data_IF_505315375353
#
_entry.id   IF_505315375353
#
_cell.length_a   1.000
_cell.length_b   1.000
_cell.length_c   1.000
_cell.angle_alpha   90.00
_cell.angle_beta   90.00
_cell.angle_gamma   90.00
#
_symmetry.space_group_name_H-M   'P 1'
#
loop_
_entity.id
_entity.type
_entity.pdbx_description
1 polymer ?
#
# COMPACT_ATOMS: atom_id res chain seq x y z
N UNK A 1 -38.31 -36.70 -24.34
CA UNK A 1 -38.17 -34.99 -24.63
C UNK A 1 -38.93 -34.57 -23.26
N UNK A 2 -37.50 -34.31 -22.40
CA UNK A 2 -38.23 -33.39 -20.68
C UNK A 2 -37.27 -32.52 -20.57
N UNK A 3 -38.45 -31.46 -19.98
CA UNK A 3 -37.36 -30.00 -19.67
C UNK A 3 -36.95 -30.25 -18.15
N UNK A 4 -35.45 -29.87 -18.13
CA UNK A 4 -35.24 -29.55 -16.77
C UNK A 4 -35.09 -28.02 -16.94
N UNK A 5 -35.88 -27.63 -15.50
CA UNK A 5 -35.13 -25.73 -15.26
C UNK A 5 -33.96 -25.83 -14.72
N UNK A 6 -32.84 -24.87 -15.09
CA UNK A 6 -32.59 -24.49 -14.54
C UNK A 6 -31.88 -23.17 -14.05
N UNK A 7 -31.88 -23.00 -12.19
CA UNK A 7 -31.71 -22.21 -11.18
C UNK A 7 -30.73 -21.10 -11.52
N UNK A 8 -30.76 -20.08 -11.39
CA UNK A 8 -30.05 -18.79 -10.95
C UNK A 8 -28.67 -18.94 -10.17
N UNK A 9 -27.50 -18.51 -10.94
CA UNK A 9 -26.75 -18.16 -9.94
C UNK A 9 -25.71 -17.04 -10.33
N UNK A 10 -26.27 -15.87 -10.65
CA UNK A 10 -25.57 -14.45 -10.69
C UNK A 10 -25.43 -13.92 -9.72
N UNK A 11 -24.19 -14.00 -8.73
CA UNK A 11 -23.96 -12.90 -7.76
C UNK A 11 -22.90 -12.21 -8.13
N UNK A 12 -22.63 -10.70 -8.06
CA UNK A 12 -21.36 -9.93 -7.62
C UNK A 12 -20.53 -10.01 -8.32
N UNK A 13 -20.84 -9.98 -9.93
CA UNK A 13 -20.12 -9.41 -10.73
C UNK A 13 -20.29 -8.29 -11.21
N UNK A 14 -21.41 -7.49 -11.03
CA UNK A 14 -21.66 -6.35 -12.21
C UNK A 14 -22.15 -4.96 -12.12
N UNK A 15 -21.18 -4.31 -10.56
CA UNK A 15 -21.38 -3.21 -10.26
C UNK A 15 -20.23 -2.37 -10.65
N UNK A 16 -19.32 -2.89 -10.99
CA UNK A 16 -18.15 -2.08 -11.43
C UNK A 16 -18.19 -1.87 -12.78
N UNK A 17 -18.93 -1.98 -13.73
CA UNK A 17 -19.66 -2.00 -15.15
C UNK A 17 -20.61 -1.02 -15.62
N UNK A 18 -21.23 0.01 -14.69
CA UNK A 18 -22.30 0.56 -14.96
C UNK A 18 -21.49 2.30 -14.96
N UNK A 19 -21.34 2.83 -16.01
CA UNK A 19 -21.88 4.07 -16.80
C UNK A 19 -20.91 4.03 -17.78
N UNK A 20 -21.49 4.47 -18.93
CA UNK A 20 -20.76 4.76 -19.68
C UNK A 20 -21.08 6.53 -20.09
N UNK A 21 -19.88 6.97 -19.70
CA UNK A 21 -20.00 8.92 -20.41
C UNK A 21 -19.98 8.62 -21.36
N UNK A 22 -20.88 8.82 -22.21
CA UNK A 22 -21.09 9.51 -23.58
C UNK A 22 -21.49 11.03 -23.45
N UNK A 23 -19.96 11.54 -23.82
CA UNK A 23 -20.77 13.49 -24.21
C UNK A 23 -20.10 14.34 -23.10
N UNK A 24 -18.61 14.79 -23.20
CA UNK A 24 -18.46 16.63 -23.32
C UNK A 24 -16.87 16.82 -23.88
N UNK A 25 -17.28 17.30 -25.13
CA UNK A 25 -16.33 17.78 -25.90
C UNK A 25 -16.78 19.14 -26.18
N UNK A 26 -15.43 19.88 -25.53
CA UNK A 26 -15.38 21.46 -25.51
C UNK A 26 -15.47 22.37 -24.43
N UNK A 27 -14.24 22.70 -24.03
CA UNK A 27 -14.76 23.77 -23.39
C UNK A 27 -13.85 23.71 -21.52
N UNK A 28 -12.45 23.20 -21.09
CA UNK A 28 -12.23 23.67 -19.91
C UNK A 28 -10.74 24.23 -20.35
N UNK A 29 -10.38 25.59 -19.39
CA UNK A 29 -9.73 26.60 -19.55
C UNK A 29 -8.43 25.96 -18.13
N UNK A 30 -7.32 25.90 -18.39
CA UNK A 30 -6.04 26.05 -17.97
C UNK A 30 -5.61 26.36 -16.12
N UNK A 31 -6.58 25.65 -15.32
CA UNK A 31 -6.61 25.35 -13.65
C UNK A 31 -6.54 24.61 -13.41
N UNK A 32 -5.59 23.68 -12.31
CA UNK A 32 -4.89 22.18 -12.11
C UNK A 32 -6.37 21.29 -12.17
N UNK A 33 -6.19 20.34 -12.88
CA UNK A 33 -7.04 19.28 -12.51
C UNK A 33 -7.81 19.34 -11.49
N UNK A 34 -9.40 19.79 -11.18
CA UNK A 34 -10.17 19.65 -10.02
C UNK A 34 -10.88 18.02 -9.85
N UNK A 35 -10.21 17.77 -8.57
CA UNK A 35 -11.02 16.48 -7.97
C UNK A 35 -12.48 17.76 -7.11
N UNK A 36 -13.40 17.60 -8.48
CA UNK A 36 -14.29 17.98 -7.85
C UNK A 36 -15.49 16.71 -6.60
N UNK A 37 -15.09 17.29 -5.57
CA UNK A 37 -15.79 16.56 -4.35
C UNK A 37 -17.09 17.35 -4.20
N UNK A 38 -17.69 17.99 -4.88
CA UNK A 38 -19.07 18.15 -4.84
C UNK A 38 -19.97 17.50 -6.25
N UNK A 39 -19.24 17.05 -7.09
CA UNK A 39 -19.87 15.42 -7.87
C UNK A 39 -19.67 13.94 -6.95
N UNK A 40 -18.63 14.18 -6.47
CA UNK A 40 -18.88 12.78 -5.57
C UNK A 40 -19.06 13.03 -4.17
N UNK A 41 -19.56 14.23 -3.67
CA UNK A 41 -20.53 14.30 -2.38
C UNK A 41 -22.40 14.42 -2.89
N UNK A 42 -22.21 15.17 -3.95
CA UNK A 42 -23.65 15.10 -4.60
C UNK A 42 -24.25 13.24 -5.25
N UNK A 43 -22.86 12.41 -5.66
CA UNK A 43 -23.72 11.46 -5.99
C UNK A 43 -24.13 10.65 -5.29
N UNK A 44 -23.20 10.47 -3.34
CA UNK A 44 -23.07 10.07 -2.58
C UNK A 44 -24.57 10.48 -1.69
N UNK A 45 -25.06 12.05 -1.61
CA UNK A 45 -26.69 12.39 -1.24
C UNK A 45 -27.40 11.64 -2.40
N UNK A 46 -27.44 11.59 -3.70
CA UNK A 46 -28.38 10.63 -4.40
C UNK A 46 -28.88 9.60 -4.47
N UNK A 47 -27.51 8.84 -3.43
CA UNK A 47 -27.46 7.32 -3.36
C UNK A 47 -28.89 7.20 -1.80
N UNK A 48 -29.17 8.30 -1.32
CA UNK A 48 -30.18 8.49 -0.31
C UNK A 48 -29.89 7.58 1.09
N UNK A 49 -30.08 8.23 2.20
CA UNK A 49 -29.24 8.07 3.35
C UNK A 49 -29.65 6.40 3.70
N UNK A 50 -30.96 5.74 3.36
CA UNK A 50 -30.51 4.20 3.23
C UNK A 50 -29.79 3.36 2.89
N UNK A 51 -29.43 3.60 1.38
CA UNK A 51 -28.13 2.76 0.79
C UNK A 51 -26.44 3.42 1.38
N UNK A 52 -26.37 4.72 1.80
CA UNK A 52 -25.11 4.72 2.60
C UNK A 52 -25.08 4.08 3.91
N UNK A 53 -26.28 4.00 4.65
CA UNK A 53 -26.59 3.00 6.07
C UNK A 53 -26.34 1.88 5.67
N UNK A 54 -27.13 1.87 4.45
CA UNK A 54 -26.81 -0.45 3.73
C UNK A 54 -25.54 -0.82 3.50
N UNK A 55 -24.70 0.40 2.70
CA UNK A 55 -22.71 0.06 2.58
C UNK A 55 -22.43 0.44 3.62
N UNK A 56 -22.40 1.00 4.81
CA UNK A 56 -21.99 1.29 6.49
C UNK A 56 -22.58 0.06 6.84
N UNK A 57 -23.46 -0.27 7.31
CA UNK A 57 -24.11 -1.89 7.71
C UNK A 57 -23.36 -3.18 7.78
N UNK A 58 -22.59 -2.95 6.08
CA UNK A 58 -22.49 -4.21 5.52
C UNK A 58 -20.86 -4.45 6.05
N UNK A 59 -20.92 -3.76 6.86
CA UNK A 59 -19.31 -3.32 7.53
C UNK A 59 -19.42 -3.97 9.12
N UNK A 60 -20.07 -4.50 9.81
CA UNK A 60 -19.42 -4.56 11.14
C UNK A 60 -19.04 -6.05 11.39
N UNK A 61 -17.79 -6.01 11.64
CA UNK A 61 -17.26 -7.40 12.74
C UNK A 61 -16.59 -6.83 13.93
N UNK A 62 -17.50 -6.61 14.78
CA UNK A 62 -17.09 -6.30 16.30
C UNK A 62 -16.61 -8.02 16.86
N UNK A 63 -15.00 -8.36 17.28
CA UNK A 63 -14.84 -9.63 17.75
C UNK A 63 -15.54 -9.41 19.23
N UNK A 64 -16.66 -9.01 19.65
CA UNK A 64 -16.96 -8.74 21.18
C UNK A 64 -18.23 -9.23 21.53
N UNK A 65 -18.60 -10.90 20.98
CA UNK A 65 -19.79 -11.66 21.29
C UNK A 65 -19.39 -12.75 22.32
N UNK A 66 -19.13 -12.77 23.86
CA UNK A 66 -18.61 -13.95 24.07
C UNK A 66 -19.85 -14.97 24.33
N UNK A 67 -19.35 -16.26 23.74
CA UNK A 67 -20.37 -17.22 24.55
C UNK A 67 -21.09 -17.28 25.72
N UNK A 68 -22.01 -17.85 26.50
CA UNK A 68 -22.34 -17.93 27.50
C UNK A 68 -21.53 -18.51 28.71
N UNK A 69 -20.10 -19.13 28.43
CA UNK A 69 -19.00 -19.46 28.42
C UNK A 69 -18.03 -18.36 28.78
N UNK A 70 -18.30 -17.16 28.51
CA UNK A 70 -16.86 -16.27 27.94
C UNK A 70 -15.94 -16.80 27.08
N UNK A 71 -16.26 -17.65 26.41
CA UNK A 71 -15.43 -17.46 25.20
C UNK A 71 -15.92 -16.86 24.29
N UNK A 72 -14.51 -15.99 23.26
CA UNK A 72 -14.87 -15.22 22.37
C UNK A 72 -15.86 -16.17 20.94
N UNK A 73 -17.08 -15.72 20.99
CA UNK A 73 -17.46 -15.84 19.35
C UNK A 73 -17.02 -15.07 18.15
N UNK A 74 -16.18 -16.19 17.30
CA UNK A 74 -15.47 -15.66 16.29
C UNK A 74 -16.34 -16.06 15.02
N UNK A 75 -17.50 -15.06 14.50
CA UNK A 75 -17.64 -15.51 13.28
C UNK A 75 -16.29 -15.04 11.86
N UNK A 76 -16.72 -15.93 11.29
CA UNK A 76 -15.62 -16.55 10.22
C UNK A 76 -15.62 -15.57 9.07
N UNK A 77 -14.63 -14.68 9.58
CA UNK A 77 -13.72 -13.45 8.85
C UNK A 77 -13.25 -13.03 7.48
N UNK A 78 -13.37 -14.51 7.05
CA UNK A 78 -12.23 -14.87 5.83
C UNK A 78 -13.31 -14.71 4.25
N UNK A 79 -14.46 -14.11 4.89
CA UNK A 79 -15.58 -14.15 3.42
C UNK A 79 -15.08 -12.55 2.65
N UNK A 80 -15.23 -12.50 2.04
CA UNK A 80 -14.73 -10.96 1.13
C UNK A 80 -15.62 -9.98 1.64
N UNK A 81 -17.37 -9.97 2.14
CA UNK A 81 -17.73 -9.09 3.15
C UNK A 81 -17.20 -8.85 4.18
N UNK A 82 -16.66 -10.11 5.23
CA UNK A 82 -15.77 -9.77 6.24
C UNK A 82 -14.81 -9.19 6.27
N UNK A 83 -13.94 -8.92 5.12
CA UNK A 83 -12.65 -7.95 4.93
C UNK A 83 -12.95 -6.52 4.57
N UNK A 84 -14.32 -6.31 4.79
CA UNK A 84 -14.55 -4.64 5.25
C UNK A 84 -14.16 -3.72 6.20
N UNK A 85 -13.89 -2.99 6.20
CA UNK A 85 -13.34 -2.47 7.13
C UNK A 85 -14.61 -2.41 8.03
N UNK A 86 -14.44 -2.41 9.49
CA UNK A 86 -15.36 -2.38 10.90
C UNK A 86 -14.35 -1.67 11.59
N UNK A 87 -14.61 0.03 11.83
CA UNK A 87 -14.14 1.03 12.85
C UNK A 87 -15.60 1.50 13.36
N UNK A 88 -15.40 2.00 14.55
CA UNK A 88 -15.82 3.38 15.08
C UNK A 88 -15.76 4.58 14.18
N UNK A 89 -16.90 4.62 13.45
CA UNK A 89 -16.49 6.12 12.16
C UNK A 89 -17.15 7.09 13.40
N UNK A 90 -15.97 7.88 14.16
CA UNK A 90 -16.82 9.41 14.55
C UNK A 90 -17.30 9.92 13.75
N UNK A 91 -18.47 10.84 13.81
CA UNK A 91 -19.08 10.91 13.47
C UNK A 91 -18.62 12.21 12.76
N UNK A 92 -18.51 12.79 11.30
CA UNK A 92 -17.52 13.81 11.04
C UNK A 92 -18.40 14.60 11.26
N UNK A 93 -17.84 15.64 11.97
CA UNK A 93 -18.40 16.92 12.37
C UNK A 93 -18.74 18.13 11.32
N UNK A 94 -19.70 18.50 11.42
CA UNK A 94 -20.37 20.12 10.45
C UNK A 94 -19.06 20.30 10.12
N UNK A 95 -18.66 21.05 11.26
CA UNK A 95 -17.23 22.09 11.10
C UNK A 95 -16.38 21.32 10.29
N UNK A 96 -15.76 20.06 10.12
CA UNK A 96 -14.87 19.50 9.66
C UNK A 96 -15.73 19.02 7.91
N UNK A 97 -17.03 18.88 7.83
CA UNK A 97 -17.41 18.91 6.56
C UNK A 97 -17.28 19.86 5.61
N UNK A 98 -17.44 21.08 6.53
CA UNK A 98 -17.45 22.09 5.94
C UNK A 98 -15.66 22.55 5.47
N UNK A 99 -15.28 22.33 6.48
CA UNK A 99 -14.08 22.31 6.05
C UNK A 99 -13.38 21.40 4.67
N UNK A 100 -14.06 20.40 4.48
CA UNK A 100 -13.44 19.50 3.31
C UNK A 100 -14.10 20.03 2.54
N UNK A 101 -15.48 20.29 2.55
CA UNK A 101 -16.15 20.92 1.23
C UNK A 101 -15.77 22.53 0.39
N UNK A 102 -14.91 22.54 1.19
CA UNK A 102 -14.47 24.65 1.07
C UNK A 102 -12.90 24.28 0.49
N UNK A 103 -11.87 23.63 1.24
CA UNK A 103 -10.88 23.68 1.41
C UNK A 103 -9.84 22.38 0.72
N UNK A 104 -9.00 22.35 0.09
CA UNK A 104 -8.05 21.31 -0.32
C UNK A 104 -7.05 21.36 0.83
N UNK A 105 -5.99 20.70 1.18
CA UNK A 105 -5.55 20.66 2.47
C UNK A 105 -4.28 21.66 2.09
N UNK A 106 -3.64 22.25 0.55
CA UNK A 106 -2.89 23.03 0.67
C UNK A 106 -3.72 24.26 0.21
N UNK A 107 -4.64 24.18 0.36
CA UNK A 107 -5.38 25.79 0.58
C UNK A 107 -5.75 26.52 1.84
N UNK A 108 -5.56 25.57 2.88
CA UNK A 108 -5.46 26.18 4.46
C UNK A 108 -4.18 26.59 4.33
N UNK A 109 -4.26 27.73 5.38
CA UNK A 109 -3.03 28.53 6.36
C UNK A 109 -1.94 27.23 6.53
N UNK A 110 -1.15 28.10 6.80
CA UNK A 110 -0.47 27.11 7.27
C UNK A 110 -0.58 26.43 8.91
N UNK A 111 -1.07 27.70 9.79
CA UNK A 111 -1.39 27.19 10.83
C UNK A 111 -2.92 26.43 10.85
N UNK A 112 -3.39 26.08 10.03
CA UNK A 112 -4.49 25.35 10.25
C UNK A 112 -4.74 23.98 9.91
N UNK A 113 -3.10 23.91 9.22
CA UNK A 113 -3.06 22.03 8.42
C UNK A 113 -2.49 21.51 9.88
N UNK A 114 -3.53 20.53 9.45
CA UNK A 114 -3.33 19.52 10.66
C UNK A 114 -1.99 18.77 10.50
N UNK A 115 -1.12 18.74 10.70
CA UNK A 115 0.31 17.89 10.67
C UNK A 115 0.02 16.17 10.97
N UNK A 116 0.48 15.74 9.54
CA UNK A 116 0.29 14.44 9.35
C UNK A 116 0.99 13.58 9.77
N UNK A 117 0.81 12.53 10.63
CA UNK A 117 1.92 11.88 11.88
C UNK A 117 2.53 10.37 11.49
N UNK A 118 3.74 10.07 11.20
CA UNK A 118 4.28 9.32 11.27
C UNK A 118 4.15 8.63 12.17
N UNK A 119 3.72 7.38 12.87
CA UNK A 119 3.90 6.65 14.01
C UNK A 119 5.02 6.74 14.58
N UNK A 120 5.53 6.00 15.80
CA UNK A 120 6.75 6.25 16.64
C UNK A 120 6.91 4.90 16.07
N UNK A 121 8.53 4.61 15.89
CA UNK A 121 9.23 3.22 15.77
C UNK A 121 8.13 2.16 16.51
N UNK A 122 8.12 2.15 17.94
CA UNK A 122 7.05 1.26 19.21
C UNK A 122 5.65 1.38 18.21
N UNK A 123 4.91 1.92 17.46
CA UNK A 123 3.70 1.72 17.33
C UNK A 123 3.52 2.05 15.86
N UNK A 124 4.82 2.11 14.90
CA UNK A 124 4.72 2.36 13.41
C UNK A 124 4.47 0.77 12.79
N UNK A 125 3.67 0.54 11.82
CA UNK A 125 3.30 -0.84 11.28
C UNK A 125 4.12 -1.77 10.74
N UNK A 126 5.48 -0.68 9.83
CA UNK A 126 7.20 -0.98 9.35
C UNK A 126 7.60 -1.06 10.46
N UNK A 127 7.98 -0.54 11.81
CA UNK A 127 8.78 -0.28 12.11
C UNK A 127 8.70 -0.86 13.59
N UNK A 128 7.70 -1.36 14.08
CA UNK A 128 7.31 -1.93 15.81
C UNK A 128 8.15 -3.35 15.85
N UNK A 129 8.97 -4.30 15.10
CA UNK A 129 9.93 -4.88 15.56
C UNK A 129 11.10 -5.01 14.96
N UNK A 130 11.26 -4.09 14.82
CA UNK A 130 12.59 -3.49 14.66
C UNK A 130 12.87 -2.44 15.87
N UNK A 131 11.86 -2.03 17.07
CA UNK A 131 12.06 -1.55 17.87
C UNK A 131 13.22 -2.58 18.84
N UNK A 132 13.37 -3.48 18.85
CA UNK A 132 14.28 -4.51 19.96
C UNK A 132 15.71 -4.35 19.14
N UNK A 133 15.90 -3.83 18.74
CA UNK A 133 17.19 -3.28 17.94
C UNK A 133 18.07 -2.24 17.87
N UNK A 134 19.09 -2.24 18.57
CA UNK A 134 20.43 -0.99 18.74
C UNK A 134 20.10 -0.76 17.44
N UNK A 135 19.99 1.23 17.37
CA UNK A 135 19.49 1.80 16.00
C UNK A 135 20.51 1.67 15.47
N UNK A 136 20.72 1.70 14.16
CA UNK A 136 21.81 1.82 12.93
C UNK A 136 22.26 3.24 12.92
N UNK A 137 23.29 3.31 12.02
CA UNK A 137 23.71 4.95 11.61
C UNK A 137 22.91 5.59 10.63
N UNK A 138 22.69 6.28 11.07
CA UNK A 138 21.95 7.35 10.29
C UNK A 138 21.98 7.32 8.80
N UNK A 139 23.17 7.04 8.03
CA UNK A 139 23.63 6.61 6.81
C UNK A 139 24.00 5.86 6.59
N UNK A 140 24.15 4.88 5.14
CA UNK A 140 24.58 3.14 4.86
C UNK A 140 24.48 3.18 3.74
N UNK A 141 25.31 2.19 3.15
CA UNK A 141 25.64 1.40 2.17
C UNK A 141 24.78 0.35 1.66
N UNK A 142 23.64 0.64 0.52
CA UNK A 142 23.03 0.08 -0.04
C UNK A 142 23.68 -0.92 -1.06
N UNK A 143 23.61 -2.22 -0.91
CA UNK A 143 24.22 -3.27 -1.57
C UNK A 143 23.41 -4.53 -2.55
N UNK A 144 23.73 -5.11 -3.68
CA UNK A 144 22.45 -6.51 -3.82
C UNK A 144 22.54 -7.73 -2.67
N UNK A 145 24.08 -7.48 -1.47
CA UNK A 145 24.01 -8.95 -1.02
C UNK A 145 23.20 -8.59 0.13
N UNK A 146 22.56 -6.95 0.71
CA UNK A 146 21.80 -6.48 2.08
C UNK A 146 20.33 -6.63 1.46
N UNK A 147 20.20 -6.85 0.29
CA UNK A 147 19.03 -6.86 -0.72
C UNK A 147 18.39 -8.28 -0.68
N UNK A 148 19.51 -9.34 -0.84
CA UNK A 148 19.63 -10.71 -0.86
C UNK A 148 19.05 -10.87 0.23
N UNK A 149 20.04 -10.38 1.55
CA UNK A 149 19.93 -10.84 2.96
C UNK A 149 18.55 -10.92 3.49
N UNK A 150 18.57 -9.43 3.48
CA UNK A 150 16.76 -9.43 3.30
C UNK A 150 15.48 -9.73 2.79
N UNK A 151 15.90 -10.53 1.65
CA UNK A 151 14.69 -11.52 1.02
C UNK A 151 14.64 -12.62 1.93
N UNK A 152 15.68 -12.90 1.84
CA UNK A 152 16.16 -14.50 2.48
C UNK A 152 15.36 -14.40 4.20
N UNK A 153 15.76 -13.52 4.70
CA UNK A 153 15.15 -13.24 6.11
C UNK A 153 13.58 -13.17 6.15
N UNK A 154 13.05 -12.35 5.10
CA UNK A 154 12.02 -12.87 4.86
C UNK A 154 11.01 -13.59 4.22
N UNK A 155 11.71 -14.89 4.10
CA UNK A 155 11.35 -15.95 3.19
C UNK A 155 10.72 -15.28 1.57
N UNK A 156 10.91 -14.19 1.16
CA UNK A 156 10.77 -14.05 -0.17
C UNK A 156 11.19 -14.64 -1.47
N UNK A 157 10.31 -15.50 -1.74
CA UNK A 157 10.88 -16.15 -2.81
C UNK A 157 10.54 -15.26 -4.41
N UNK A 158 11.78 -14.89 -4.65
CA UNK A 158 12.10 -14.15 -6.06
C UNK A 158 12.07 -15.26 -7.21
N UNK A 159 11.48 -14.44 -8.26
CA UNK A 159 11.69 -15.14 -9.69
C UNK A 159 13.07 -14.95 -10.07
N UNK A 160 13.71 -16.36 -10.43
CA UNK A 160 15.10 -16.40 -10.64
C UNK A 160 15.01 -16.07 -12.38
N UNK A 161 14.07 -16.11 -13.31
CA UNK A 161 14.06 -15.64 -14.33
C UNK A 161 13.44 -14.00 -14.86
N UNK A 162 13.06 -13.09 -13.64
CA UNK A 162 12.85 -11.63 -13.39
C UNK A 162 14.48 -11.11 -13.56
N UNK A 163 14.23 -10.52 -15.12
CA UNK A 163 16.05 -9.73 -15.04
C UNK A 163 16.53 -8.60 -13.99
N UNK A 164 14.84 -7.85 -13.60
CA UNK A 164 14.61 -6.86 -12.72
C UNK A 164 13.59 -7.28 -11.79
N UNK A 165 14.42 -6.76 -10.21
CA UNK A 165 13.52 -7.15 -9.42
C UNK A 165 12.97 -5.47 -9.28
N UNK A 166 11.78 -5.13 -9.03
CA UNK A 166 11.97 -3.55 -8.13
C UNK A 166 11.89 -3.68 -6.51
N UNK A 167 11.81 -2.89 -5.23
CA UNK A 167 12.13 -2.63 -4.44
C UNK A 167 11.98 -1.37 -4.27
N UNK A 168 11.59 -0.89 -2.47
CA UNK A 168 10.91 -0.06 -1.98
C UNK A 168 11.61 -0.03 -0.61
N UNK A 169 12.22 0.95 -0.29
CA UNK A 169 12.85 1.15 1.12
C UNK A 169 11.97 2.47 1.79
N UNK A 170 10.74 1.68 2.38
CA UNK A 170 9.77 2.95 3.28
C UNK A 170 11.31 3.90 4.16
N UNK A 171 10.89 5.01 4.76
CA UNK A 171 11.69 6.32 5.65
C UNK A 171 13.24 5.81 5.15
N UNK A 172 13.79 6.35 4.18
CA UNK A 172 15.24 6.51 3.46
C UNK A 172 15.28 7.71 2.23
N UNK A 173 15.77 8.31 2.31
CA UNK A 173 16.14 9.31 1.24
C UNK A 173 17.96 9.00 0.28
N UNK A 174 17.54 9.34 -1.08
CA UNK A 174 18.96 9.56 -1.64
C UNK A 174 19.81 11.35 -0.77
N UNK A 175 20.86 10.89 -1.55
CA UNK A 175 21.54 12.37 -0.83
C UNK A 175 20.89 13.53 -1.93
N UNK A 176 20.48 14.83 -0.69
CA UNK A 176 20.27 15.74 -1.15
C UNK A 176 20.75 16.33 -2.28
N UNK A 177 19.37 17.05 -3.29
CA UNK A 177 19.47 17.35 -4.69
C UNK A 177 19.62 16.33 -5.56
N UNK A 178 19.73 15.09 -5.52
CA UNK A 178 19.55 13.99 -6.43
C UNK A 178 18.31 13.37 -6.58
N UNK A 179 18.13 12.89 -7.57
CA UNK A 179 16.38 12.40 -7.55
C UNK A 179 16.54 11.37 -8.10
N UNK A 180 17.52 10.57 -9.20
CA UNK A 180 18.13 9.59 -9.37
C UNK A 180 19.23 9.23 -9.41
N UNK A 181 19.76 7.42 -9.17
CA UNK A 181 21.22 7.40 -9.24
C UNK A 181 20.86 6.36 -11.18
N UNK A 182 22.70 6.27 -11.47
CA UNK A 182 22.43 5.43 -12.22
C UNK A 182 22.78 3.29 -12.02
N UNK A 183 23.05 2.60 -12.78
CA UNK A 183 23.31 1.26 -11.95
C UNK A 183 24.40 1.46 -11.51
N UNK A 184 24.84 0.76 -9.93
CA UNK A 184 26.05 0.57 -9.37
C UNK A 184 25.72 -0.25 -8.94
N UNK A 185 26.89 -0.89 -7.74
CA UNK A 185 26.84 -2.40 -6.95
C UNK A 185 26.44 -1.55 -5.32
N UNK A 186 26.76 -0.47 -4.90
CA UNK A 186 26.47 0.30 -3.90
C UNK A 186 26.20 1.34 -4.11
N UNK A 187 25.26 2.40 -3.18
CA UNK A 187 24.63 3.20 -3.36
C UNK A 187 24.56 3.88 -2.18
N UNK A 188 24.66 5.10 -1.38
CA UNK A 188 24.29 5.55 -0.25
C UNK A 188 23.13 6.36 0.21
N UNK A 189 22.65 5.82 1.02
CA UNK A 189 20.78 6.32 1.72
C UNK A 189 21.46 7.12 3.13
N UNK A 190 20.11 7.70 3.46
CA UNK A 190 20.27 8.13 4.55
C UNK A 190 18.89 7.88 5.07
N UNK A 191 18.61 7.51 6.75
CA UNK A 191 17.40 7.04 7.16
C UNK A 191 16.51 8.38 7.11
N UNK A 192 15.07 8.42 7.10
CA UNK A 192 14.69 9.66 6.97
C UNK A 192 12.94 9.23 7.72
N UNK A 193 12.31 9.59 8.04
CA UNK A 193 10.96 9.18 8.64
C UNK A 193 10.22 9.67 7.67
N UNK A 194 9.18 8.72 7.02
CA UNK A 194 7.83 9.02 6.24
C UNK A 194 7.30 10.70 6.98
N UNK A 195 6.91 11.39 6.14
CA UNK A 195 6.26 12.27 6.71
C UNK A 195 4.94 12.80 5.94
N UNK A 196 4.43 12.01 4.95
CA UNK A 196 3.26 12.21 4.25
C UNK A 196 3.55 13.47 3.65
N UNK A 197 4.18 14.42 3.68
CA UNK A 197 4.16 15.86 3.37
C UNK A 197 5.52 15.32 1.71
N UNK A 198 6.45 14.61 2.02
CA UNK A 198 7.51 14.39 1.37
C UNK A 198 8.25 13.29 0.83
N UNK A 199 8.74 12.93 -0.27
CA UNK A 199 9.57 11.71 -1.14
C UNK A 199 10.78 11.20 -0.41
N UNK A 200 9.85 10.90 0.99
CA UNK A 200 11.05 10.61 1.82
C UNK A 200 11.45 8.79 1.93
N UNK A 201 11.41 8.31 1.10
CA UNK A 201 11.92 7.13 0.09
C UNK A 201 12.14 6.85 -0.93
N UNK A 202 12.42 5.70 -1.21
CA UNK A 202 13.26 5.02 -2.28
C UNK A 202 12.58 3.97 -3.00
N UNK A 203 12.57 4.28 -4.17
CA UNK A 203 12.06 3.00 -5.38
C UNK A 203 13.11 2.83 -6.16
N UNK A 204 13.81 1.19 -6.04
CA UNK A 204 14.57 0.88 -6.71
C UNK A 204 14.77 -0.02 -7.59
N UNK A 205 15.42 -0.32 -8.39
CA UNK A 205 15.68 -1.08 -9.03
C UNK A 205 16.82 -2.29 -8.73
N UNK A 206 16.95 -3.71 -8.98
CA UNK A 206 17.64 -4.52 -8.70
C UNK A 206 17.91 -5.64 -9.98
N UNK A 207 18.93 -5.63 -10.71
CA UNK A 207 19.11 -6.75 -11.87
C UNK A 207 20.09 -7.71 -10.54
N UNK A 208 19.18 -8.81 -10.73
CA UNK A 208 19.56 -9.90 -9.63
C UNK A 208 20.95 -10.51 -10.39
N UNK A 209 20.72 -10.42 -11.89
CA UNK A 209 22.04 -11.05 -12.50
C UNK A 209 23.56 -11.04 -12.11
N UNK A 210 24.00 -9.59 -12.44
CA UNK A 210 25.08 -8.59 -11.93
C UNK A 210 24.92 -8.10 -10.51
N UNK A 211 24.11 -7.97 -9.59
CA UNK A 211 24.10 -7.10 -8.56
C UNK A 211 23.99 -5.57 -8.33
N UNK A 212 23.31 -5.43 -9.76
CA UNK A 212 23.95 -3.99 -9.74
C UNK A 212 22.17 -3.01 -9.51
N UNK A 213 22.13 -1.91 -8.84
CA UNK A 213 21.40 -1.68 -8.05
C UNK A 213 21.30 -0.02 -8.89
N UNK A 214 20.22 0.49 -9.07
CA UNK A 214 19.57 1.69 -9.32
C UNK A 214 18.15 2.32 -8.78
N UNK A 215 18.28 3.87 -8.09
CA UNK A 215 17.49 4.09 -6.80
C UNK A 215 16.82 5.57 -7.23
N UNK A 216 15.94 5.91 -7.30
CA UNK A 216 15.03 6.50 -7.70
C UNK A 216 14.34 7.69 -6.20
N UNK A 217 14.13 9.00 -5.79
CA UNK A 217 13.48 9.60 -5.27
C UNK A 217 12.33 9.48 -5.20
N UNK A 218 11.57 8.53 -3.96
CA UNK A 218 10.20 7.92 -4.23
C UNK A 218 8.90 8.69 -3.01
N UNK A 219 8.06 8.01 -2.85
CA UNK A 219 7.05 8.11 -2.04
C UNK A 219 6.51 6.79 -1.83
N UNK A 220 6.33 6.49 -0.47
CA UNK A 220 6.14 4.86 -0.42
C UNK A 220 4.48 4.99 0.26
N UNK A 221 4.15 6.03 0.73
CA UNK A 221 3.03 6.51 2.02
C UNK A 221 2.07 7.26 1.36
N UNK A 222 0.81 7.40 1.99
CA UNK A 222 0.08 8.24 0.90
C UNK A 222 0.65 9.94 1.36
N UNK A 223 0.48 10.80 0.25
CA UNK A 223 0.42 11.83 0.32
C UNK A 223 -0.72 12.55 1.69
N UNK A 224 -0.48 13.15 2.20
CA UNK A 224 -1.54 14.16 3.24
C UNK A 224 -2.55 14.70 2.34
N UNK A 225 -2.58 15.23 1.20
CA UNK A 225 -3.83 15.79 0.71
C UNK A 225 -5.03 14.70 0.57
N UNK A 226 -4.36 13.49 0.12
CA UNK A 226 -5.63 12.38 -0.28
C UNK A 226 -6.08 11.84 1.29
N UNK A 227 -5.20 11.76 2.56
CA UNK A 227 -5.20 11.67 3.76
C UNK A 227 -6.20 12.05 4.43
N UNK A 228 -6.13 13.92 4.22
CA UNK A 228 -7.32 14.62 4.31
C UNK A 228 -8.02 14.64 3.53
N UNK A 229 -8.54 14.43 2.08
CA UNK A 229 -9.89 14.36 1.26
C UNK A 229 -10.93 13.00 2.15
N UNK A 230 -9.56 11.76 2.02
CA UNK A 230 -10.26 10.33 2.77
C UNK A 230 -10.84 10.85 4.21
N UNK A 231 -10.71 11.65 4.73
CA UNK A 231 -11.07 11.52 6.33
C UNK A 231 -13.32 12.01 5.81
N UNK A 232 -13.25 12.32 4.37
CA UNK A 232 -14.71 12.45 3.99
C UNK A 232 -15.68 10.91 4.16
N UNK A 233 -14.40 10.02 3.44
CA UNK A 233 -15.25 8.66 3.09
C UNK A 233 -14.65 7.87 4.17
N UNK A 234 -14.09 8.05 5.57
CA UNK A 234 -13.75 7.57 6.18
C UNK A 234 -12.90 6.89 5.78
N UNK A 235 -11.85 7.21 5.36
CA UNK A 235 -10.56 6.45 4.90
C UNK A 235 -10.61 5.91 3.36
N UNK A 236 -12.03 5.73 3.13
CA UNK A 236 -11.77 4.99 1.76
C UNK A 236 -11.57 5.76 0.44
N UNK A 237 -11.06 5.13 -0.10
CA UNK A 237 -10.03 5.63 -1.28
C UNK A 237 -8.44 5.91 -1.16
N UNK A 238 -8.24 5.88 0.17
CA UNK A 238 -6.76 6.49 0.86
C UNK A 238 -6.23 5.21 1.35
N UNK A 239 -4.66 4.78 1.15
CA UNK A 239 -4.72 3.53 2.25
C UNK A 239 -2.96 3.52 2.27
N UNK A 240 -2.34 2.92 3.23
CA UNK A 240 -0.62 2.65 3.04
C UNK A 240 -0.73 1.21 3.17
N UNK A 241 -0.23 0.69 1.57
CA UNK A 241 0.01 -0.81 1.21
C UNK A 241 1.37 -1.00 2.52
N UNK A 242 1.13 -2.47 3.33
CA UNK A 242 2.41 -2.71 4.10
C UNK A 242 3.94 -3.05 3.30
N UNK A 243 4.67 -3.19 4.28
CA UNK A 243 5.60 -4.16 3.49
C UNK A 243 5.40 -5.47 3.20
N UNK A 244 6.11 -6.15 2.46
CA UNK A 244 5.88 -7.25 1.70
C UNK A 244 6.67 -7.28 -0.09
N UNK A 245 6.32 -8.58 -0.49
CA UNK A 245 6.91 -8.77 -1.85
C UNK A 245 5.32 -8.96 -2.31
N UNK A 246 4.88 -7.97 -3.73
CA UNK A 246 4.11 -7.86 -4.03
C UNK A 246 4.05 -8.66 -5.47
N UNK A 247 3.07 -8.53 -6.45
CA UNK A 247 3.42 -8.66 -8.18
C UNK A 247 2.82 -7.72 -8.85
N UNK A 248 3.32 -7.05 -9.95
CA UNK A 248 2.99 -6.22 -10.69
C UNK A 248 3.20 -6.96 -12.05
N UNK A 249 2.32 -5.97 -12.83
CA UNK A 249 2.47 -6.01 -14.49
C UNK A 249 2.85 -4.42 -15.19
N UNK A 250 3.46 -4.32 -16.25
CA UNK A 250 3.39 -2.74 -16.82
C UNK A 250 1.71 -3.01 -17.54
N UNK A 251 1.80 -1.95 -17.65
CA UNK A 251 0.33 -0.95 -17.51
C UNK A 251 0.26 0.63 -18.39
N UNK A 252 -1.05 0.81 -17.53
CA UNK A 252 -1.12 2.12 -17.82
C UNK A 252 -2.42 2.25 -16.01
N UNK A 253 -1.47 3.59 -15.32
CA UNK A 253 -2.55 3.67 -14.28
C UNK A 253 -3.41 5.18 -14.96
N UNK A 254 -4.61 4.99 -14.10
CA UNK A 254 -5.82 5.63 -14.50
C UNK A 254 -6.40 6.62 -13.82
N UNK A 255 -5.49 7.63 -13.28
CA UNK A 255 -6.53 8.21 -12.35
C UNK A 255 -7.95 8.77 -12.95
N UNK A 256 -7.74 9.51 -13.59
CA UNK A 256 -9.10 9.27 -14.51
C UNK A 256 -8.88 9.51 -16.05
N UNK A 257 -10.00 10.08 -16.92
CA UNK A 257 -10.14 9.70 -18.56
C UNK A 257 -9.35 10.35 -19.45
N UNK A 258 -8.38 11.42 -18.62
CA UNK A 258 -7.35 12.03 -19.60
C UNK A 258 -6.37 12.50 -19.10
N UNK A 259 -5.77 11.45 -17.97
CA UNK A 259 -4.51 11.67 -16.97
C UNK A 259 -3.79 10.46 -16.73
N UNK A 260 -4.00 9.93 -18.05
CA UNK A 260 -3.32 8.28 -18.24
C UNK A 260 -1.76 8.26 -18.21
N UNK A 261 -1.52 7.68 -17.57
CA UNK A 261 -0.35 7.71 -16.77
C UNK A 261 0.20 6.22 -17.49
N UNK A 262 1.22 6.63 -18.73
CA UNK A 262 1.51 4.74 -19.53
C UNK A 262 2.62 4.49 -19.26
N UNK A 263 2.91 3.07 -19.07
CA UNK A 263 4.10 2.01 -18.50
C UNK A 263 4.26 2.06 -17.22
N UNK A 264 3.02 2.50 -16.48
CA UNK A 264 2.93 2.44 -14.76
C UNK A 264 3.39 0.91 -14.63
N UNK A 265 3.79 0.88 -13.32
CA UNK A 265 3.66 -1.22 -12.67
C UNK A 265 1.86 -0.88 -12.26
N UNK A 266 1.40 -2.01 -12.26
CA UNK A 266 -0.05 -2.73 -12.20
C UNK A 266 0.23 -3.25 -11.00
N UNK A 267 -0.60 -3.24 -9.93
CA UNK A 267 -0.17 -4.01 -8.91
C UNK A 267 -1.19 -5.30 -9.14
N UNK A 268 -0.98 -6.58 -8.92
CA UNK A 268 -1.55 -7.96 -8.84
C UNK A 268 -2.11 -8.74 -8.06
N UNK A 269 -3.22 -8.86 -7.91
CA UNK A 269 -4.08 -10.05 -6.62
C UNK A 269 -4.82 -8.79 -5.75
N UNK A 270 -5.11 -9.75 -4.69
CA UNK A 270 -5.48 -9.23 -3.39
C UNK A 270 -4.14 -8.85 -2.54
N UNK A 271 -4.44 -7.88 -1.70
CA UNK A 271 -3.43 -7.80 -0.66
C UNK A 271 -4.08 -7.18 0.32
N UNK A 272 -3.43 -6.73 1.94
CA UNK A 272 -3.60 -6.02 2.59
C UNK A 272 -3.48 -4.55 2.72
N UNK A 273 -4.21 -3.60 2.84
CA UNK A 273 -3.88 -2.57 3.59
C UNK A 273 -4.17 -1.47 4.71
N UNK A 274 -3.65 -0.93 4.95
CA UNK A 274 -3.99 0.09 6.33
C UNK A 274 -4.92 1.23 5.96
N UNK A 275 -5.73 1.32 6.70
CA UNK A 275 -6.69 2.82 6.12
C UNK A 275 -6.85 3.67 7.50
N UNK A 276 -7.03 5.07 7.38
CA UNK A 276 -7.35 5.68 8.73
C UNK A 276 -8.58 6.67 8.24
N UNK A 277 -9.55 6.42 9.25
CA UNK A 277 -11.54 6.88 9.19
C UNK A 277 -10.89 8.16 9.60
N UNK A 278 -10.14 8.77 10.90
CA UNK A 278 -10.14 10.20 11.34
C UNK A 278 -9.27 10.95 11.73
N UNK A 279 -8.24 10.26 11.40
CA UNK A 279 -6.63 10.73 11.60
C UNK A 279 -5.78 11.14 10.42
N UNK A 280 -4.95 12.07 10.45
CA UNK A 280 -3.50 11.97 9.61
C UNK A 280 -2.87 11.19 9.96
N UNK A 281 -2.84 9.93 10.73
CA UNK A 281 -1.83 9.17 11.06
C UNK A 281 -2.11 7.18 10.74
N UNK A 282 -1.45 6.43 10.38
CA UNK A 282 -1.18 5.05 9.75
C UNK A 282 -1.18 4.45 11.22
N UNK A 283 -1.31 5.12 12.37
CA UNK A 283 -0.56 3.74 13.32
C UNK A 283 -1.76 3.19 13.73
N UNK A 284 -1.46 1.82 13.36
CA UNK A 284 -2.31 0.15 13.59
C UNK A 284 -3.16 0.54 14.73
N UNK A 285 -2.88 1.13 16.40
CA UNK A 285 -3.01 0.89 17.53
C UNK A 285 -4.43 1.87 17.48
N UNK A 286 -4.69 2.38 16.75
CA UNK A 286 -5.59 3.72 16.59
C UNK A 286 -7.15 3.02 16.39
N UNK A 287 -7.91 3.30 17.21
CA UNK A 287 -9.60 3.24 17.26
C UNK A 287 -9.65 3.37 15.71
N UNK A 288 -9.60 4.56 14.96
CA UNK A 288 -9.82 5.13 13.31
C UNK A 288 -8.98 4.12 12.14
N UNK A 289 -8.34 3.42 12.56
CA UNK A 289 -7.16 3.01 12.04
C UNK A 289 -7.11 1.07 11.54
N UNK A 290 -7.22 1.11 10.60
CA UNK A 290 -7.92 -0.40 9.73
C UNK A 290 -7.12 -1.21 8.76
N UNK A 291 -7.35 -2.17 8.70
CA UNK A 291 -6.76 -3.56 7.81
C UNK A 291 -7.98 -3.71 7.04
N UNK A 292 -7.72 -3.74 5.91
CA UNK A 292 -8.77 -3.91 4.51
C UNK A 292 -7.90 -4.55 3.51
N UNK A 293 -8.68 -4.85 2.48
CA UNK A 293 -8.21 -5.45 1.04
C UNK A 293 -8.29 -3.79 0.51
N UNK A 294 -6.89 -4.02 -0.16
CA UNK A 294 -6.24 -3.16 -1.24
C UNK A 294 -7.14 -3.25 -2.40
N UNK A 295 -7.06 -1.87 -2.97
CA UNK A 295 -7.66 -2.10 -4.48
C UNK A 295 -6.44 -1.25 -5.34
N UNK A 296 -6.37 -1.45 -6.68
CA UNK A 296 -5.54 0.11 -7.07
C UNK A 296 -4.05 0.43 -6.80
N UNK A 297 -3.64 0.02 -6.09
CA UNK A 297 -2.14 0.16 -5.99
C UNK A 297 -0.97 0.19 -6.96
N UNK A 298 -0.40 1.44 -7.74
CA UNK A 298 0.43 0.94 -8.75
C UNK A 298 1.85 1.75 -8.45
N UNK A 299 2.77 1.42 -9.35
CA UNK A 299 4.12 2.59 -9.04
C UNK A 299 4.15 3.24 -10.54
N UNK A 300 3.73 4.64 -10.15
CA UNK A 300 3.60 5.44 -11.31
C UNK A 300 4.39 6.95 -11.24
N UNK A 301 4.33 7.79 -11.66
CA UNK A 301 4.97 9.45 -11.92
C UNK A 301 4.85 10.30 -10.35
N UNK A 302 5.20 10.70 -9.95
CA UNK A 302 4.60 11.10 -8.48
C UNK A 302 4.12 13.00 -8.48
N UNK A 303 4.39 13.56 -9.77
CA UNK A 303 4.51 14.94 -10.11
C UNK A 303 6.08 15.54 -10.27
N UNK A 304 5.64 16.94 -10.72
CA UNK A 304 6.90 17.55 -10.51
C UNK A 304 7.65 18.53 -9.82
N UNK A 305 6.73 18.23 -8.27
CA UNK A 305 6.95 19.13 -7.35
C UNK A 305 7.38 18.85 -6.01
N UNK A 306 7.15 19.54 -5.15
CA UNK A 306 7.47 18.80 -3.50
C UNK A 306 6.12 18.08 -3.30
N UNK A 307 4.79 18.62 -3.77
CA UNK A 307 3.93 17.88 -3.68
C UNK A 307 3.52 16.79 -3.89
N UNK A 308 3.43 15.58 -3.61
CA UNK A 308 3.39 14.42 -4.90
C UNK A 308 1.64 14.21 -4.23
N UNK A 309 1.43 13.36 -5.36
CA UNK A 309 0.29 12.98 -5.71
C UNK A 309 0.26 10.98 -5.62
N UNK A 310 -0.51 10.72 -4.55
CA UNK A 310 -0.69 9.33 -4.38
C UNK A 310 -1.99 9.27 -2.86
N UNK A 311 -2.76 8.41 -3.66
CA UNK A 311 -3.70 8.07 -2.52
C UNK A 311 -3.38 6.12 -1.50
N UNK A 312 -2.09 5.95 -1.97
CA UNK A 312 -1.46 4.33 -1.52
C UNK A 312 -0.42 4.35 -2.44
N UNK A 313 -0.76 4.64 -3.63
CA UNK A 313 0.50 4.29 -4.76
C UNK A 313 1.50 4.79 -4.54
N UNK A 314 2.65 3.96 -5.67
CA UNK A 314 4.01 4.18 -5.17
C UNK A 314 4.78 5.04 -6.10
N UNK A 315 5.00 5.70 -5.61
CA UNK A 315 5.54 7.23 -6.70
C UNK A 315 7.00 7.81 -6.72
N UNK A 316 7.02 7.71 -7.60
CA UNK A 316 8.31 8.15 -8.27
C UNK A 316 8.69 9.73 -8.57
N UNK A 317 9.23 10.18 -8.11
CA UNK A 317 9.46 11.79 -8.80
C UNK A 317 9.66 12.20 -9.73
N UNK A 318 8.66 12.91 -10.86
CA UNK A 318 8.82 13.55 -12.35
C UNK A 318 7.27 13.22 -12.62
N UNK A 319 7.18 13.89 -13.79
CA UNK A 319 6.15 14.30 -14.36
C UNK A 319 5.74 13.61 -16.09
N UNK A 320 4.51 13.24 -16.34
CA UNK A 320 4.45 13.11 -18.08
C UNK A 320 4.40 14.92 -18.39
N UNK A 321 5.01 15.34 -19.32
CA UNK A 321 4.36 16.38 -20.24
C UNK A 321 2.97 16.46 -20.48
N UNK A 322 2.72 17.46 -19.89
CA UNK A 322 0.60 17.65 -20.28
C UNK A 322 -0.06 17.78 -21.83
N UNK A 323 1.23 17.79 -22.41
CA UNK A 323 0.62 18.45 -23.83
C UNK A 323 0.59 16.91 -24.93
N UNK A 324 1.88 15.81 -24.32
CA UNK A 324 2.22 14.64 -25.17
C UNK A 324 1.67 13.71 -24.32
N UNK A 325 1.52 13.41 -22.97
CA UNK A 325 1.13 12.62 -22.03
C UNK A 325 1.82 11.04 -22.01
N UNK A 326 3.05 10.72 -22.89
CA UNK A 326 4.24 9.89 -23.42
C UNK A 326 4.87 10.45 -23.23
N UNK A 327 5.79 11.45 -23.05
CA UNK A 327 6.91 11.91 -22.84
C UNK A 327 6.53 12.36 -21.24
N UNK A 328 7.77 11.62 -20.61
CA UNK A 328 7.65 12.58 -19.00
C UNK A 328 9.62 12.83 -18.65
N UNK A 329 9.34 13.06 -17.55
CA UNK A 329 10.47 13.92 -16.97
C UNK A 329 10.96 13.61 -15.76
N UNK A 330 12.29 13.57 -15.43
CA UNK A 330 12.95 13.69 -14.04
C UNK A 330 13.15 12.16 -13.97
N UNK A 331 13.39 11.55 -12.72
CA UNK A 331 13.26 10.42 -12.27
C UNK A 331 12.89 8.94 -12.46
N UNK A 332 11.48 9.49 -12.77
CA UNK A 332 10.01 8.43 -13.47
C UNK A 332 10.81 8.25 -15.18
N UNK A 333 10.99 9.26 -15.55
CA UNK A 333 11.59 9.03 -16.95
C UNK A 333 12.94 7.74 -17.14
N UNK A 334 13.96 7.88 -16.34
CA UNK A 334 14.65 7.13 -15.70
C UNK A 334 14.28 5.54 -15.37
N UNK A 335 13.46 5.58 -14.49
CA UNK A 335 13.20 4.40 -13.63
C UNK A 335 12.54 3.67 -14.79
N UNK A 336 11.18 4.15 -15.62
CA UNK A 336 10.97 3.30 -16.75
C UNK A 336 11.88 3.00 -18.01
N UNK A 337 12.60 3.64 -18.26
CA UNK A 337 13.95 3.23 -19.54
C UNK A 337 14.53 2.11 -18.49
N UNK A 338 15.36 2.34 -17.80
CA UNK A 338 16.36 1.14 -16.92
C UNK A 338 15.05 0.09 -16.25
N UNK A 339 14.11 0.32 -15.77
CA UNK A 339 12.86 -0.93 -15.27
C UNK A 339 12.77 -1.90 -17.01
N UNK A 340 13.01 -1.54 -17.98
CA UNK A 340 12.35 -1.63 -19.49
C UNK A 340 10.62 -1.93 -19.55
N UNK A 341 10.04 -0.89 -18.81
CA UNK A 341 8.87 -0.21 -19.13
C UNK A 341 8.64 0.70 -20.28
N UNK A 342 9.83 1.44 -20.44
CA UNK A 342 9.22 2.42 -21.88
C UNK A 342 11.15 2.18 -22.39
N UNK A 343 11.30 2.88 -23.85
CA UNK A 343 12.12 2.91 -24.35
C UNK A 343 12.56 4.68 -24.86
N UNK A 344 13.93 4.77 -24.96
CA UNK A 344 14.15 6.59 -25.03
C UNK A 344 13.01 7.22 -25.40
N UNK A 345 12.13 6.96 -26.84
CA UNK A 345 10.90 7.47 -26.81
C UNK A 345 9.37 7.66 -25.94
N UNK A 346 9.59 6.65 -24.61
CA UNK A 346 8.26 7.00 -24.01
C UNK A 346 7.78 5.62 -24.08
N UNK A 347 7.85 4.75 -25.20
CA UNK A 347 7.00 3.48 -25.67
C UNK A 347 7.41 2.53 -25.11
N UNK A 348 6.33 1.27 -25.56
CA UNK A 348 6.61 0.24 -24.46
C UNK A 348 7.43 -0.72 -25.10
N UNK A 349 8.77 -1.10 -25.09
CA UNK A 349 9.84 -1.81 -25.72
C UNK A 349 9.05 -3.37 -26.31
N UNK A 350 8.93 -3.56 -27.47
CA UNK A 350 8.41 -4.92 -28.07
C UNK A 350 9.64 -6.25 -26.90
N UNK A 351 9.74 -7.28 -26.56
CA UNK A 351 10.13 -8.14 -25.71
C UNK A 351 10.14 -7.28 -24.51
N UNK A 352 10.37 -6.37 -24.08
CA UNK A 352 10.43 -6.07 -22.45
C UNK A 352 9.72 -6.69 -21.46
N UNK A 353 10.13 -6.29 -20.56
CA UNK A 353 9.87 -7.16 -18.50
C UNK A 353 8.14 -6.72 -18.95
N UNK A 354 7.36 -7.82 -18.44
CA UNK A 354 5.68 -7.20 -18.74
C UNK A 354 5.37 -7.52 -17.25
N UNK A 355 6.09 -8.57 -16.61
CA UNK A 355 5.73 -8.66 -15.22
C UNK A 355 6.88 -8.64 -14.06
N UNK A 356 6.66 -8.00 -12.69
CA UNK A 356 7.63 -8.03 -12.15
C UNK A 356 7.41 -8.01 -10.35
N UNK A 357 8.03 -8.61 -9.61
CA UNK A 357 8.28 -8.12 -8.52
C UNK A 357 8.40 -7.38 -7.61
N UNK A 358 7.77 -6.58 -6.81
CA UNK A 358 7.82 -5.59 -5.84
C UNK A 358 8.17 -5.73 -4.41
N UNK A 359 9.73 -6.06 -3.85
CA UNK A 359 9.88 -5.91 -2.89
C UNK A 359 9.72 -4.51 -1.60
N UNK A 360 8.67 -4.42 -1.16
CA UNK A 360 8.80 -3.53 -0.07
C UNK A 360 9.15 -3.92 1.32
N UNK A 361 10.51 -2.85 1.69
CA UNK A 361 10.97 -3.78 2.88
C UNK A 361 11.13 -1.66 3.59
N UNK A 362 11.84 -1.44 5.10
CA UNK A 362 11.97 -0.39 5.17
C UNK A 362 13.40 -0.04 5.21
N UNK A 363 13.97 1.56 5.28
CA UNK A 363 15.18 2.01 5.36
C UNK A 363 15.73 1.33 6.76
N UNK A 364 15.11 1.57 7.28
CA UNK A 364 15.84 0.67 8.70
C UNK A 364 16.36 -0.51 8.58
N UNK A 365 15.67 -1.27 7.78
CA UNK A 365 15.92 -3.05 7.88
C UNK A 365 16.76 -2.50 7.23
N UNK A 366 17.23 -1.65 5.60
CA UNK A 366 18.49 -2.22 4.98
C UNK A 366 19.96 -1.53 6.00
N UNK A 367 19.31 -0.34 7.20
CA UNK A 367 20.68 0.08 7.45
C UNK A 367 21.44 -0.85 8.61
N UNK A 368 20.01 -1.83 9.34
CA UNK A 368 20.25 -2.94 10.48
C UNK A 368 21.02 -4.19 9.98
N UNK A 369 21.13 -4.10 8.61
CA UNK A 369 21.13 -5.24 7.95
C UNK A 369 22.65 -4.97 7.04
N UNK A 370 23.03 -3.70 6.78
CA UNK A 370 24.09 -3.32 6.61
C UNK A 370 25.28 -3.51 7.23
N UNK A 371 24.46 -2.64 8.59
CA UNK A 371 25.45 -3.13 10.04
C UNK A 371 26.40 -3.96 10.83
N UNK A 372 25.21 -5.52 10.28
CA UNK A 372 25.83 -6.89 10.32
C UNK A 372 26.03 -7.24 11.23
N UNK A 373 25.40 -6.43 12.35
CA UNK A 373 24.79 -7.02 14.27
C UNK A 373 24.51 -8.39 14.17
N UNK A 374 25.41 -9.05 14.73
CA UNK A 374 25.15 -10.55 14.81
C UNK A 374 23.53 -10.90 15.41
N UNK A 375 23.30 -9.98 16.51
CA UNK A 375 21.74 -9.74 17.29
C UNK A 375 20.98 -10.09 15.66
N UNK A 376 21.01 -8.48 15.11
CA UNK A 376 19.66 -8.56 13.68
C UNK A 376 20.08 -9.55 13.17
N UNK A 377 21.13 -10.34 12.44
CA UNK A 377 21.60 -11.04 11.52
C UNK A 377 21.08 -12.68 11.58
N UNK A 378 21.49 -12.68 13.01
CA UNK A 378 20.94 -14.19 13.81
C UNK A 378 19.05 -14.38 14.05
N UNK A 379 18.20 -13.00 14.27
CA UNK A 379 16.70 -13.20 14.99
C UNK A 379 15.70 -12.55 13.68
N UNK A 380 16.21 -11.53 12.96
CA UNK A 380 15.51 -11.05 12.01
C UNK A 380 14.95 -12.08 11.43
N UNK A 381 13.94 -12.36 11.65
CA UNK A 381 13.04 -13.32 10.64
C UNK A 381 11.43 -13.29 10.80
N UNK A 382 11.15 -11.78 10.07
CA UNK A 382 9.91 -11.47 10.07
C UNK A 382 9.45 -12.36 9.00
N UNK A 383 7.58 -12.96 9.06
CA UNK A 383 7.11 -13.47 8.01
C UNK A 383 5.50 -12.41 7.78
N UNK A 384 5.34 -11.46 6.68
CA UNK A 384 4.84 -10.66 5.65
C UNK A 384 4.39 -11.16 4.67
N UNK A 385 3.69 -10.88 4.31
CA UNK A 385 2.85 -10.63 2.81
C UNK A 385 3.69 -11.16 1.59
N UNK A 386 3.76 -12.35 0.81
CA UNK A 386 4.76 -12.99 0.15
C UNK A 386 5.80 -13.51 0.71
N UNK A 387 6.13 -13.91 1.95
CA UNK A 387 6.46 -14.35 2.70
C UNK A 387 6.01 -16.38 2.20
N UNK A 388 7.23 -17.47 2.29
CA UNK A 388 6.85 -18.59 2.20
C UNK A 388 7.64 -19.49 2.22
N UNK A 389 7.24 -20.92 2.09
CA UNK A 389 8.04 -22.16 2.40
C UNK A 389 7.89 -22.44 4.03
N UNK A 390 8.41 -23.70 4.78
CA UNK A 390 8.32 -24.29 5.93
C UNK A 390 7.72 -23.23 7.29
N UNK A 391 8.50 -22.07 7.34
CA UNK A 391 8.44 -21.23 8.56
C UNK A 391 6.43 -20.71 8.22
N UNK A 392 6.20 -20.40 7.31
CA UNK A 392 4.66 -19.84 7.07
C UNK A 392 4.14 -21.07 7.05
N UNK A 393 3.75 -22.21 6.61
CA UNK A 393 3.12 -23.54 7.37
C UNK A 393 2.81 -23.80 8.34
N UNK A 394 4.11 -23.57 9.20
CA UNK A 394 3.99 -23.86 10.56
C UNK A 394 2.94 -22.69 11.03
N UNK A 395 3.82 -21.70 10.97
CA UNK A 395 2.67 -20.65 11.20
C UNK A 395 1.08 -20.90 10.47
N UNK A 396 0.58 -21.37 9.78
CA UNK A 396 -1.18 -21.45 9.47
C UNK A 396 -1.61 -22.50 9.73
N UNK A 397 -0.59 -23.64 10.24
CA UNK A 397 -0.55 -24.74 11.24
C UNK A 397 -1.56 -24.65 12.68
N UNK A 398 -0.19 -23.43 13.11
CA UNK A 398 -0.15 -23.22 14.42
C UNK A 398 -2.09 -22.11 14.05
N UNK A 399 -2.23 -21.16 13.28
CA UNK A 399 -3.20 -20.14 13.27
C UNK A 399 -4.66 -21.35 13.36
N UNK A 400 -4.63 -22.12 12.40
CA UNK A 400 -5.57 -23.23 12.09
C UNK A 400 -6.02 -23.88 13.56
N UNK A 401 -5.24 -24.48 14.66
CA UNK A 401 -5.29 -24.88 15.29
C UNK A 401 -5.94 -24.29 16.07
N UNK A 402 -5.08 -22.94 17.02
CA UNK A 402 -5.57 -21.97 18.11
C UNK A 402 -6.73 -21.10 17.85
N UNK A 403 -7.23 -21.30 16.17
CA UNK A 403 -8.55 -20.20 15.65
C UNK A 403 -9.48 -21.19 15.42
N UNK A 404 -9.10 -21.89 15.08
CA UNK A 404 -10.31 -23.10 14.69
C UNK A 404 -11.56 -22.35 13.62
N UNK A 405 -12.49 -22.57 13.63
CA UNK A 405 -13.43 -21.62 12.76
C UNK A 405 -13.80 -20.16 12.48
N UNK A 406 -12.65 -19.50 13.06
CA UNK A 406 -12.53 -18.09 12.83
C UNK A 406 -11.29 -18.02 11.57
N UNK A 407 -10.24 -18.90 11.07
CA UNK A 407 -9.58 -19.03 10.24
C UNK A 407 -9.90 -20.18 9.14
N UNK A 408 -11.40 -20.72 9.35
CA UNK A 408 -11.97 -21.62 8.26
C UNK A 408 -11.49 -21.55 7.11
N UNK A 409 -11.34 -20.69 6.48
CA UNK A 409 -10.85 -20.21 4.97
C UNK A 409 -9.40 -20.57 4.81
N UNK A 410 -8.49 -20.32 5.87
CA UNK A 410 -6.98 -20.50 6.09
C UNK A 410 -6.72 -21.68 5.96
N UNK A 411 -5.77 -21.83 4.16
CA UNK A 411 -5.24 -22.90 3.47
C UNK A 411 -3.69 -23.09 4.11
N UNK A 412 -3.00 -23.93 4.70
CA UNK A 412 -1.81 -24.75 4.77
C UNK A 412 -1.55 -25.17 3.32
N UNK A 413 -0.69 -23.55 3.55
CA UNK A 413 -0.35 -23.73 1.71
C UNK A 413 1.10 -23.37 1.18
N UNK A 414 1.88 -22.84 2.76
CA UNK A 414 3.15 -22.34 2.56
C UNK A 414 3.10 -21.10 1.91
N UNK A 415 2.24 -20.52 1.71
CA UNK A 415 2.30 -18.94 1.21
C UNK A 415 1.65 -17.94 2.09
N UNK A 416 2.20 -16.89 2.65
CA UNK A 416 1.28 -15.77 3.45
C UNK A 416 0.93 -15.03 2.47
N UNK A 417 -0.05 -15.40 2.56
CA UNK A 417 -0.88 -14.34 0.87
C UNK A 417 -2.05 -13.24 2.23
N UNK A 418 -3.34 -13.23 0.99
CA UNK A 418 -4.20 -12.05 1.97
C UNK A 418 -5.01 -12.84 3.20
N UNK A 419 -5.01 -14.30 2.82
CA UNK A 419 -5.58 -15.19 4.23
C UNK A 419 -5.16 -15.18 5.52
N UNK A 420 -3.80 -15.87 5.44
CA UNK A 420 -2.91 -15.83 6.10
C UNK A 420 -2.41 -14.19 6.70
N UNK A 421 -2.46 -13.30 6.27
CA UNK A 421 -2.08 -11.89 6.51
C UNK A 421 -3.54 -11.74 7.86
N UNK A 422 -4.75 -11.72 7.42
CA UNK A 422 -5.46 -11.73 7.80
C UNK A 422 -6.18 -12.45 9.65
N UNK A 423 -5.74 -13.78 9.16
CA UNK A 423 -5.43 -14.56 9.90
C UNK A 423 -4.40 -14.23 11.16
N UNK A 424 -2.97 -13.85 11.11
CA UNK A 424 -1.98 -13.47 11.63
C UNK A 424 -2.36 -12.09 12.27
N UNK A 425 -3.39 -11.38 11.71
CA UNK A 425 -4.01 -10.11 12.26
C UNK A 425 -4.84 -10.83 13.61
N UNK A 426 -5.69 -11.77 13.08
CA UNK A 426 -6.88 -12.30 14.60
C UNK A 426 -5.61 -12.52 15.80
N UNK A 427 -4.61 -13.44 15.07
CA UNK A 427 -3.59 -13.44 16.28
C UNK A 427 -3.08 -12.57 16.96
N UNK A 428 -2.82 -11.68 16.37
CA UNK A 428 -1.93 -9.91 17.04
C UNK A 428 -3.06 -9.44 17.81
N UNK A 429 -4.02 -9.44 17.38
CA UNK A 429 -5.56 -8.93 18.46
C UNK A 429 -5.67 -9.65 19.22
N UNK A 430 -5.94 -10.57 19.19
CA UNK A 430 -5.54 -11.70 20.79
C UNK A 430 -4.73 -11.41 21.92
N UNK A 431 -3.06 -11.23 21.28
CA UNK A 431 -1.91 -10.79 22.27
C UNK A 431 -1.89 -9.60 22.08
N UNK A 432 -2.40 -8.59 21.91
CA UNK A 432 -2.01 -7.21 21.87
C UNK A 432 -3.37 -5.92 22.16
N UNK A 433 -4.78 -6.87 21.63
CA UNK A 433 -5.87 -5.81 22.04
C UNK A 433 -6.22 -5.44 20.55
N UNK A 434 -8.10 -5.12 20.19
CA UNK A 434 -8.75 -5.08 19.44
C UNK A 434 -7.94 -4.42 18.30
N UNK A 435 -7.02 -3.04 18.69
CA UNK A 435 -6.43 -2.04 18.18
C UNK A 435 -4.90 -2.49 17.51
N UNK A 436 -4.40 -3.40 18.19
CA UNK A 436 -3.08 -3.91 18.20
C UNK A 436 -2.95 -4.99 16.32
N UNK A 437 -1.84 -4.33 15.70
CA UNK A 437 -0.77 -5.68 14.65
C UNK A 437 -0.99 -5.00 13.39
N UNK A 438 0.80 -5.32 13.33
CA UNK A 438 0.78 -5.49 12.35
C UNK A 438 0.32 -6.30 11.73
N UNK A 439 0.38 -6.64 10.23
CA UNK A 439 0.08 -8.27 9.01
C UNK A 439 1.45 -8.54 9.43
N UNK A 440 2.30 -9.01 9.95
CA UNK A 440 3.67 -9.16 10.38
C UNK A 440 4.14 -10.21 11.41
N UNK A 441 3.94 -11.78 11.00
CA UNK A 441 4.22 -12.31 12.14
C UNK A 441 6.01 -12.64 12.86
N UNK A 442 6.78 -12.86 13.65
CA UNK A 442 7.62 -13.20 14.09
C UNK A 442 7.80 -13.52 15.63
N UNK A 443 9.11 -13.92 15.82
CA UNK A 443 9.44 -13.32 17.41
C UNK A 443 9.34 -12.11 17.02
N UNK A 444 8.92 -11.87 18.25
CA UNK A 444 8.67 -10.46 19.04
C UNK A 444 9.42 -9.92 20.33
#
# INVERSE_FOLDING_TARGET
>A
MRRRTFMQLAGAGALAAILPLRGWAEGASDEGDDFDLAVVLNEIEALGPGLVDTLVAAQTVSVAETDAGGNPIVRSILTPSAMKAAFPNPPITEELRALLAKQKYWNLTEGDREVPVWPAVTTAPDYLHLALYAAPPESFVLSADVLKLLAERNSFMLWDDAPILVFGLRGCKLPDGIDATGWAREQALTLAAPTHLDLDCVVGLWRQADGMIALFRAGTVPAVGYMFTSLVTQGSGTSLLPTGLYQYRRGHHLPNANGIQRNALIMQGTYPVLRTAATLSYNPFLQTTAWTLGAGHNIHAGGPNFKYWSAGCQVVRGDYERSARIKTTGAWNDFRIMAGTADADGAAPAGGQVAFQYMLLTGLEAALAYEGKSGFMETYQPLRFGSSGPRVEALQARLVADYGEAVSGLLVNMRFDTATSFAALIDSKVSQGDFASPVVAGSW
#
